data_IF_876767819496
#
_entry.id   IF_876767819496
#
_cell.length_a   1.000
_cell.length_b   1.000
_cell.length_c   1.000
_cell.angle_alpha   90.00
_cell.angle_beta   90.00
_cell.angle_gamma   90.00
#
_symmetry.space_group_name_H-M   'P 1'
#
loop_
_entity.id
_entity.type
_entity.pdbx_description
1 polymer ?
#
# COMPACT_ATOMS: atom_id res chain seq x y z
N UNK A 1 -8.14 -12.28 1.87
CA UNK A 1 -7.87 -10.88 2.49
C UNK A 1 -6.11 -10.82 2.63
N UNK A 2 -5.93 -12.25 3.23
CA UNK A 2 -3.77 -12.05 3.69
C UNK A 2 -3.06 -12.30 1.82
N UNK A 3 -3.98 -12.78 0.69
CA UNK A 3 -3.46 -12.64 -0.80
C UNK A 3 -3.28 -11.65 -1.61
N UNK A 4 -4.66 -10.88 -1.17
CA UNK A 4 -4.45 -9.32 -1.29
C UNK A 4 -3.84 -8.28 -1.06
N UNK A 5 -3.16 -8.45 0.69
CA UNK A 5 -2.09 -7.84 1.79
C UNK A 5 -1.10 -8.19 0.89
N UNK A 6 -0.40 -9.53 0.55
CA UNK A 6 0.87 -9.69 0.09
C UNK A 6 1.03 -9.27 -1.14
N UNK A 7 -0.26 -8.71 -2.06
CA UNK A 7 -0.04 -7.85 -3.34
C UNK A 7 0.27 -6.70 -2.76
N UNK A 8 -0.54 -6.42 -2.54
CA UNK A 8 -0.29 -4.78 -1.90
C UNK A 8 1.00 -4.40 -1.42
N UNK A 9 1.74 -5.03 -0.62
CA UNK A 9 3.19 -5.32 -0.38
C UNK A 9 4.30 -5.11 -1.25
N UNK A 10 3.67 -6.29 -1.98
CA UNK A 10 4.93 -6.35 -3.82
C UNK A 10 5.05 -5.11 -4.54
N UNK A 11 3.48 -4.43 -4.99
CA UNK A 11 3.03 -3.37 -5.53
C UNK A 11 3.98 -2.04 -4.85
N UNK A 12 4.16 -2.19 -3.29
CA UNK A 12 4.49 -1.04 -3.00
C UNK A 12 6.42 -1.62 -3.39
N UNK A 13 6.57 -2.31 -3.10
CA UNK A 13 8.21 -3.05 -3.03
C UNK A 13 8.40 -2.69 -4.32
N UNK A 14 7.72 -2.86 -5.37
CA UNK A 14 7.90 -2.50 -7.03
C UNK A 14 8.34 -1.29 -7.68
N UNK A 15 7.69 -0.03 -6.68
CA UNK A 15 7.74 1.37 -6.76
C UNK A 15 9.07 1.82 -7.21
N UNK A 16 9.28 2.41 -7.97
CA UNK A 16 11.28 3.02 -8.34
C UNK A 16 11.13 4.31 -8.21
N UNK A 17 10.09 5.22 -8.58
CA UNK A 17 9.55 6.55 -8.80
C UNK A 17 7.73 6.63 -8.00
N UNK A 18 8.16 8.10 -7.57
CA UNK A 18 7.22 8.75 -7.27
C UNK A 18 5.78 8.73 -7.56
N UNK A 19 5.53 8.72 -9.17
CA UNK A 19 4.14 8.23 -9.81
C UNK A 19 4.23 6.91 -9.31
N UNK A 20 4.84 5.59 -9.20
CA UNK A 20 4.55 4.33 -9.14
C UNK A 20 3.92 4.64 -7.83
N UNK A 21 4.43 5.20 -6.54
CA UNK A 21 3.62 5.37 -5.41
C UNK A 21 2.76 6.00 -5.12
N UNK A 22 1.91 6.51 -6.19
CA UNK A 22 0.82 7.22 -6.36
C UNK A 22 0.18 6.11 -6.46
N UNK A 23 1.00 4.98 -7.85
CA UNK A 23 -0.33 3.90 -7.90
C UNK A 23 -0.51 3.29 -6.85
N UNK A 24 0.70 2.65 -6.31
CA UNK A 24 0.62 1.91 -5.13
C UNK A 24 -0.36 2.35 -3.87
N UNK A 25 -0.84 3.87 -3.22
CA UNK A 25 -1.74 4.55 -2.72
C UNK A 25 -3.04 3.98 -3.30
N UNK A 26 -3.49 4.28 -4.93
CA UNK A 26 -4.40 4.05 -5.13
C UNK A 26 -4.57 2.59 -5.01
N UNK A 27 -4.06 1.63 -5.00
CA UNK A 27 -4.14 -0.18 -5.02
C UNK A 27 -4.44 -0.12 -3.42
N UNK A 28 -3.51 0.70 -2.56
CA UNK A 28 -4.06 0.39 -0.89
C UNK A 28 -5.73 0.47 -0.48
N UNK A 29 -6.13 2.07 -1.41
CA UNK A 29 -7.48 2.80 -1.01
C UNK A 29 -8.38 1.30 -1.67
N UNK A 30 -8.22 1.06 -3.15
CA UNK A 30 -9.02 -0.58 -3.24
C UNK A 30 -9.28 -1.39 -2.34
N UNK A 31 -8.09 -1.64 -1.86
CA UNK A 31 -7.98 -2.84 -0.76
C UNK A 31 -8.81 -2.68 0.28
N UNK A 32 -8.62 -1.27 0.52
CA UNK A 32 -9.46 -0.72 1.51
C UNK A 32 -11.02 -0.49 1.63
N UNK A 33 -11.38 -0.50 0.29
CA UNK A 33 -12.93 -0.62 -0.28
C UNK A 33 -13.20 -2.21 -0.30
N UNK A 34 -12.45 -3.07 -0.56
CA UNK A 34 -12.84 -4.44 -0.77
C UNK A 34 -13.03 -5.26 0.64
N UNK A 35 -12.57 -4.85 1.59
CA UNK A 35 -12.51 -5.27 2.81
C UNK A 35 -12.90 -4.36 3.97
N UNK A 36 -13.01 -3.82 3.63
CA UNK A 36 -13.82 -2.17 4.68
C UNK A 36 -14.85 -3.37 5.55
N UNK A 37 -15.26 -3.75 5.42
CA UNK A 37 -16.51 -4.66 6.34
C UNK A 37 -15.56 -5.90 6.93
N UNK A 38 -14.54 -6.45 6.79
CA UNK A 38 -13.85 -7.58 7.82
C UNK A 38 -12.74 -6.75 8.57
N UNK A 39 -13.02 -8.04 9.28
CA UNK A 39 -12.06 -8.06 10.59
C UNK A 39 -10.62 -7.91 10.45
N UNK A 40 -10.20 -6.62 10.91
CA UNK A 40 -8.59 -6.75 10.53
C UNK A 40 -8.10 -5.69 9.82
N UNK A 41 -8.96 -5.30 8.43
CA UNK A 41 -8.74 -4.21 7.49
C UNK A 41 -8.00 -3.52 7.41
N UNK A 42 -8.53 -2.75 8.87
CA UNK A 42 -7.99 -1.27 9.32
C UNK A 42 -6.65 -1.29 9.94
N UNK A 43 -6.42 -2.52 10.53
CA UNK A 43 -4.60 -2.81 11.21
C UNK A 43 -4.35 -3.02 9.60
N UNK A 44 -4.66 -3.58 8.40
CA UNK A 44 -3.72 -4.25 7.16
C UNK A 44 -3.27 -2.76 6.55
N UNK A 45 -4.26 -1.89 6.50
CA UNK A 45 -4.49 -0.62 5.50
C UNK A 45 -3.24 0.03 6.33
N UNK A 46 -3.43 0.22 7.73
CA UNK A 46 -2.90 1.27 8.02
C UNK A 46 -1.38 0.44 8.17
N UNK A 47 -0.69 -0.27 8.14
CA UNK A 47 0.26 -1.16 7.88
C UNK A 47 1.48 -0.97 6.48
N UNK A 48 -0.21 -0.79 5.34
CA UNK A 48 0.17 -0.83 4.26
C UNK A 48 0.41 0.64 3.48
N UNK A 49 -0.03 1.76 4.20
CA UNK A 49 -0.04 3.02 3.86
C UNK A 49 1.62 3.79 4.92
N UNK A 50 1.75 2.94 5.85
CA UNK A 50 3.11 3.48 6.27
C UNK A 50 4.14 2.71 5.40
N UNK A 51 4.10 1.43 4.91
CA UNK A 51 4.79 1.13 4.49
C UNK A 51 5.25 2.19 2.98
N UNK A 52 4.03 2.61 2.12
CA UNK A 52 3.76 3.13 1.13
C UNK A 52 4.45 4.61 1.47
N UNK A 53 4.34 5.41 2.99
CA UNK A 53 4.80 6.19 2.48
C UNK A 53 6.53 6.25 2.80
N UNK A 54 6.94 5.39 3.95
CA UNK A 54 8.20 5.13 3.92
C UNK A 54 8.98 5.24 2.17
N UNK A 55 8.28 4.65 1.71
CA UNK A 55 9.25 4.06 0.36
C UNK A 55 8.93 5.58 -0.53
N UNK A 56 8.08 6.44 -0.36
CA UNK A 56 7.59 7.56 -0.98
C UNK A 56 9.23 8.24 -0.37
N UNK A 57 9.64 8.70 1.13
CA UNK A 57 10.25 9.12 1.54
C UNK A 57 11.39 8.89 1.07
N UNK A 58 11.91 7.34 0.93
CA UNK A 58 13.22 7.15 0.29
C UNK A 58 13.31 7.65 -1.35
N UNK A 59 11.98 7.72 -2.18
CA UNK A 59 12.51 7.49 -3.06
C UNK A 59 12.89 9.44 -3.91
N UNK A 60 12.04 10.24 -2.75
CA UNK A 60 12.15 11.62 -2.70
C UNK A 60 13.22 12.19 -2.39
N UNK A 61 14.47 11.83 -1.21
CA UNK A 61 15.37 11.72 -0.98
C UNK A 61 16.42 11.78 -1.88
N UNK A 62 15.98 10.74 -2.55
CA UNK A 62 17.23 10.83 -4.49
C UNK A 62 17.03 11.93 -4.97
#
# INVERSE_FOLDING_TARGET
MNKAYKKAVEVINRCTNSAHVKSAFNYIWNFERLFEDKKGCAELTKKLRTKCTKKRKILEIR
#
